data_IF_865315198528
#
_entry.id   IF_865315198528
#
_cell.length_a   1.000
_cell.length_b   1.000
_cell.length_c   1.000
_cell.angle_alpha   90.00
_cell.angle_beta   90.00
_cell.angle_gamma   90.00
#
_symmetry.space_group_name_H-M   'P 1'
#
loop_
_entity.id
_entity.type
_entity.pdbx_description
1 polymer ?
#
# COMPACT_ATOMS: atom_id res chain seq x y z
N UNK A 1 50.37 0.83 -46.21
CA UNK A 1 49.77 0.61 -44.61
C UNK A 1 48.40 1.25 -44.73
N UNK A 2 48.05 0.68 -44.58
CA UNK A 2 46.13 0.45 -44.60
C UNK A 2 45.74 0.64 -42.88
N UNK A 3 45.41 1.84 -42.52
CA UNK A 3 44.89 2.11 -41.29
C UNK A 3 43.70 1.66 -40.88
N UNK A 4 43.31 0.17 -40.50
CA UNK A 4 42.11 -0.26 -39.60
C UNK A 4 41.18 0.99 -38.58
N UNK A 5 40.27 1.61 -39.61
CA UNK A 5 39.19 2.46 -38.80
C UNK A 5 38.94 1.43 -37.59
N UNK A 6 38.40 2.20 -36.62
CA UNK A 6 37.93 1.59 -35.43
C UNK A 6 36.65 0.47 -35.76
N UNK A 7 36.78 -0.71 -35.18
CA UNK A 7 35.49 -1.95 -35.06
C UNK A 7 34.88 -1.48 -34.64
N UNK A 8 33.83 -1.18 -35.74
CA UNK A 8 32.17 -0.60 -34.80
C UNK A 8 32.04 -1.65 -33.74
N UNK A 9 31.96 -1.11 -32.40
CA UNK A 9 31.45 -2.21 -31.60
C UNK A 9 30.19 -2.28 -31.54
N UNK A 10 29.59 -3.93 -31.52
CA UNK A 10 28.18 -4.47 -31.45
C UNK A 10 27.22 -3.56 -30.46
N UNK A 11 26.44 -3.17 -31.32
CA UNK A 11 25.45 -2.36 -30.55
C UNK A 11 24.81 -3.30 -29.17
N UNK A 12 24.06 -2.52 -28.27
CA UNK A 12 23.65 -2.95 -27.48
C UNK A 12 22.40 -3.54 -27.58
N UNK A 13 21.25 -4.47 -27.59
CA UNK A 13 20.00 -4.62 -27.74
C UNK A 13 19.00 -4.56 -26.50
N UNK A 14 17.84 -3.99 -27.06
CA UNK A 14 16.80 -3.94 -25.52
C UNK A 14 16.55 -5.12 -24.98
N UNK A 15 16.41 -6.18 -25.21
CA UNK A 15 16.61 -7.99 -24.57
C UNK A 15 18.04 -7.54 -23.35
N UNK A 16 19.26 -7.16 -23.98
CA UNK A 16 20.07 -7.19 -23.44
C UNK A 16 20.16 -5.98 -22.15
N UNK A 17 19.68 -4.87 -22.36
CA UNK A 17 19.76 -4.15 -21.29
C UNK A 17 18.67 -4.69 -20.25
N UNK A 18 17.29 -5.19 -20.77
CA UNK A 18 16.23 -6.16 -19.84
C UNK A 18 16.84 -7.04 -18.91
N UNK A 19 17.62 -7.81 -19.64
CA UNK A 19 17.91 -9.37 -18.83
C UNK A 19 18.85 -8.18 -17.97
N UNK A 20 19.28 -7.74 -17.96
CA UNK A 20 20.38 -6.95 -16.98
C UNK A 20 19.99 -6.38 -15.62
N UNK A 21 18.86 -5.53 -16.28
CA UNK A 21 17.73 -4.92 -15.12
C UNK A 21 17.19 -5.51 -14.44
N UNK A 22 16.65 -7.57 -15.26
CA UNK A 22 16.19 -8.24 -14.13
C UNK A 22 16.76 -8.72 -13.45
N UNK A 23 18.14 -9.22 -13.07
CA UNK A 23 18.84 -9.16 -12.71
C UNK A 23 19.47 -9.10 -11.48
N UNK A 24 19.38 -7.25 -11.81
CA UNK A 24 19.77 -6.45 -10.77
C UNK A 24 18.70 -6.68 -9.75
N UNK A 25 17.63 -6.51 -10.47
CA UNK A 25 16.17 -6.30 -9.41
C UNK A 25 15.72 -7.66 -8.94
N UNK A 26 16.65 -9.16 -9.33
CA UNK A 26 16.87 -10.39 -8.59
C UNK A 26 17.73 -9.91 -7.03
N UNK A 27 18.53 -8.94 -7.16
CA UNK A 27 19.14 -8.94 -5.95
C UNK A 27 18.57 -7.84 -4.75
N UNK A 28 17.38 -7.49 -5.45
CA UNK A 28 16.75 -6.80 -4.30
C UNK A 28 16.01 -7.55 -3.50
N UNK A 29 15.48 -7.65 -2.17
CA UNK A 29 14.61 -8.29 -1.44
C UNK A 29 12.96 -7.61 -1.67
N UNK A 30 13.13 -6.44 -2.56
CA UNK A 30 11.51 -5.26 -2.48
C UNK A 30 11.29 -5.87 -4.04
N UNK A 31 11.99 -6.54 -5.12
CA UNK A 31 11.70 -6.53 -6.34
C UNK A 31 10.45 -7.48 -5.98
N UNK A 32 9.51 -7.75 -7.15
CA UNK A 32 8.42 -8.46 -7.56
C UNK A 32 8.78 -9.43 -7.21
N UNK A 33 7.65 -10.71 -6.39
CA UNK A 33 8.53 -12.09 -6.28
C UNK A 33 8.71 -12.84 -7.58
N UNK A 34 7.97 -12.75 -8.81
CA UNK A 34 8.01 -12.88 -10.05
C UNK A 34 9.44 -12.67 -10.71
N UNK A 35 10.19 -12.12 -10.28
CA UNK A 35 11.37 -11.99 -10.96
C UNK A 35 12.52 -12.73 -10.13
N UNK A 36 13.35 -13.93 -10.74
CA UNK A 36 14.12 -14.46 -10.42
C UNK A 36 15.31 -14.40 -9.74
N UNK A 37 15.26 -14.88 -8.12
CA UNK A 37 16.31 -14.33 -7.61
C UNK A 37 17.59 -14.98 -8.03
N UNK A 38 18.52 -13.97 -8.08
CA UNK A 38 19.84 -13.79 -8.53
C UNK A 38 21.01 -13.60 -7.27
N UNK A 39 21.63 -14.55 -7.05
CA UNK A 39 23.12 -14.41 -6.38
C UNK A 39 23.61 -13.55 -5.88
N UNK A 40 24.27 -13.21 -7.78
CA UNK A 40 25.66 -12.27 -7.81
C UNK A 40 25.74 -11.76 -9.01
N UNK A 41 25.78 -10.11 -9.18
CA UNK A 41 26.24 -9.75 -10.60
C UNK A 41 27.33 -9.57 -9.87
N UNK A 42 28.18 -9.64 -11.46
CA UNK A 42 29.48 -10.16 -12.29
C UNK A 42 29.51 -8.30 -12.12
N UNK A 43 30.71 -7.79 -11.70
CA UNK A 43 30.52 -5.99 -11.22
C UNK A 43 31.49 -6.04 -12.41
N UNK A 44 31.91 -6.66 -13.44
CA UNK A 44 32.48 -6.68 -15.03
C UNK A 44 31.43 -6.40 -16.27
N UNK A 45 29.97 -7.39 -15.91
CA UNK A 45 28.35 -6.90 -16.68
C UNK A 45 28.57 -6.11 -16.98
N UNK A 46 28.31 -4.91 -15.71
CA UNK A 46 28.16 -3.64 -15.82
C UNK A 46 28.64 -2.66 -16.74
N UNK A 47 30.01 -3.19 -16.11
CA UNK A 47 31.27 -2.48 -17.11
C UNK A 47 31.03 -2.35 -18.97
N UNK A 48 31.11 -3.80 -18.76
CA UNK A 48 30.95 -4.40 -20.06
C UNK A 48 30.23 -3.80 -20.63
N UNK A 49 28.71 -3.76 -20.40
CA UNK A 49 27.75 -3.37 -20.91
C UNK A 49 27.44 -1.70 -21.20
N UNK A 50 27.49 -0.89 -20.35
CA UNK A 50 28.09 0.69 -20.46
C UNK A 50 29.48 1.28 -21.18
N UNK A 51 30.27 0.12 -21.34
CA UNK A 51 31.22 0.85 -22.64
C UNK A 51 30.41 0.27 -23.85
N UNK A 52 29.66 -0.54 -24.55
CA UNK A 52 28.79 -0.78 -25.62
C UNK A 52 28.11 0.21 -26.32
N UNK A 53 27.23 1.11 -24.71
CA UNK A 53 26.02 1.90 -25.48
C UNK A 53 26.62 3.28 -25.31
N UNK A 54 25.91 3.77 -26.32
CA UNK A 54 26.34 5.17 -27.11
C UNK A 54 26.25 6.28 -25.40
N UNK A 55 26.47 7.32 -25.28
CA UNK A 55 26.68 8.12 -24.46
C UNK A 55 25.20 8.41 -24.07
N UNK A 56 24.53 8.47 -25.24
CA UNK A 56 23.15 8.95 -24.50
C UNK A 56 22.59 8.22 -24.26
N UNK A 57 22.20 6.42 -24.87
CA UNK A 57 21.74 5.45 -23.89
C UNK A 57 21.73 5.03 -22.96
N UNK A 58 23.57 4.84 -22.45
CA UNK A 58 24.28 4.84 -21.16
C UNK A 58 23.62 5.80 -20.12
N UNK A 59 23.63 7.10 -20.56
CA UNK A 59 22.73 8.19 -20.02
C UNK A 59 21.46 7.73 -19.65
N UNK A 60 20.34 7.53 -20.06
CA UNK A 60 19.17 6.79 -20.01
C UNK A 60 19.34 5.51 -19.32
N UNK A 61 19.98 4.90 -19.38
CA UNK A 61 20.35 3.19 -18.50
C UNK A 61 20.35 3.64 -16.90
N UNK A 62 21.96 4.38 -16.71
CA UNK A 62 21.82 4.73 -15.80
C UNK A 62 20.88 5.66 -14.98
N UNK A 63 19.93 6.20 -15.56
CA UNK A 63 18.95 7.47 -15.43
C UNK A 63 17.90 5.96 -14.92
N UNK A 64 17.65 4.92 -15.26
CA UNK A 64 16.70 3.73 -15.17
C UNK A 64 16.87 2.88 -13.83
N UNK A 65 18.23 3.16 -13.72
CA UNK A 65 19.12 2.30 -12.33
C UNK A 65 18.60 3.01 -11.55
N UNK A 66 18.96 4.46 -11.38
CA UNK A 66 18.62 5.33 -10.67
C UNK A 66 17.14 5.98 -10.63
N UNK A 67 16.29 5.35 -10.91
CA UNK A 67 15.05 5.90 -10.98
C UNK A 67 14.76 7.31 -11.06
N UNK A 68 15.86 7.55 -11.59
CA UNK A 68 15.50 9.16 -11.76
C UNK A 68 15.39 9.81 -13.38
N UNK A 69 13.83 9.72 -13.89
CA UNK A 69 13.09 10.09 -14.73
C UNK A 69 12.49 11.01 -14.57
N UNK A 70 12.31 12.01 -13.76
CA UNK A 70 12.01 13.15 -13.51
C UNK A 70 12.22 14.39 -14.58
N UNK A 71 12.75 13.87 -15.29
CA UNK A 71 12.61 15.11 -16.43
C UNK A 71 11.47 14.76 -17.73
N UNK A 72 11.07 13.63 -17.55
CA UNK A 72 10.16 13.31 -18.52
C UNK A 72 8.92 12.64 -17.75
N UNK A 73 7.92 13.69 -17.50
CA UNK A 73 6.81 13.43 -16.91
C UNK A 73 5.54 12.47 -18.45
N UNK A 74 5.70 11.34 -18.49
CA UNK A 74 4.62 10.97 -19.16
C UNK A 74 3.63 10.43 -18.50
N UNK A 75 2.46 10.63 -18.69
CA UNK A 75 0.93 9.57 -18.21
C UNK A 75 0.97 8.78 -18.50
N UNK A 76 1.53 7.65 -17.01
CA UNK A 76 1.26 5.97 -17.54
C UNK A 76 0.28 5.89 -18.02
N UNK A 77 -1.20 6.05 -17.76
CA UNK A 77 -2.17 5.59 -18.39
C UNK A 77 -2.35 5.89 -19.72
N UNK A 78 -1.92 7.38 -20.23
CA UNK A 78 -1.86 7.26 -21.87
C UNK A 78 -0.71 6.08 -22.24
N UNK A 79 0.10 5.57 -21.64
CA UNK A 79 0.70 4.94 -22.54
C UNK A 79 0.31 3.19 -22.58
N UNK A 80 -0.37 2.92 -20.86
CA UNK A 80 -0.97 1.78 -21.04
C UNK A 80 -2.58 1.57 -21.94
N UNK A 81 -3.06 3.12 -21.90
CA UNK A 81 -4.37 2.83 -22.86
C UNK A 81 -3.88 2.84 -24.45
N UNK A 82 -2.66 3.68 -24.92
CA UNK A 82 -2.58 3.72 -26.02
C UNK A 82 -2.04 2.18 -26.49
N UNK A 83 -1.11 1.44 -25.76
CA UNK A 83 -0.59 -0.09 -25.80
C UNK A 83 -1.92 -1.09 -26.00
N UNK A 84 -3.13 -0.53 -25.46
CA UNK A 84 -4.21 -1.77 -25.04
C UNK A 84 -5.22 -0.86 -23.98
N UNK A 85 -6.55 -0.70 -24.74
CA UNK A 85 -7.51 -0.06 -23.60
C UNK A 85 -7.95 -0.90 -22.49
N UNK A 86 -7.60 -2.46 -22.11
CA UNK A 86 -7.73 -2.79 -20.82
C UNK A 86 -6.61 -3.14 -20.36
N UNK A 87 -5.45 -2.67 -20.61
CA UNK A 87 -4.57 -3.05 -20.22
C UNK A 87 -4.12 -2.56 -18.56
N UNK A 88 -4.79 -1.32 -18.59
CA UNK A 88 -4.90 -0.75 -17.35
C UNK A 88 -5.72 -1.34 -16.62
N UNK A 89 -6.90 -1.64 -16.98
CA UNK A 89 -7.72 -2.54 -15.94
C UNK A 89 -7.33 -3.89 -15.45
N UNK A 90 -6.08 -4.27 -15.78
CA UNK A 90 -5.71 -5.62 -16.06
C UNK A 90 -4.50 -5.22 -15.06
N UNK A 91 -3.94 -4.31 -15.00
CA UNK A 91 -2.87 -3.85 -14.22
C UNK A 91 -3.74 -3.81 -12.28
N UNK A 92 -5.26 -2.35 -12.72
CA UNK A 92 -5.83 -2.38 -11.58
C UNK A 92 -6.24 -3.84 -10.79
N UNK A 93 -6.41 -4.73 -11.71
CA UNK A 93 -6.87 -6.00 -11.49
C UNK A 93 -5.63 -6.85 -10.32
N UNK A 94 -4.29 -7.02 -10.76
CA UNK A 94 -3.44 -7.65 -10.41
C UNK A 94 -2.22 -7.30 -10.97
N UNK A 95 -1.23 -6.37 -10.08
CA UNK A 95 -0.11 -5.20 -10.21
C UNK A 95 1.28 -6.01 -10.94
N UNK A 96 0.69 -6.42 -11.98
CA UNK A 96 1.98 -7.26 -12.71
C UNK A 96 1.79 -6.93 -14.01
N UNK A 97 3.16 -6.58 -14.77
CA UNK A 97 3.22 -5.65 -15.78
C UNK A 97 2.75 -7.21 -16.95
N UNK A 98 3.93 -8.44 -16.58
CA UNK A 98 3.99 -8.83 -17.38
C UNK A 98 2.58 -10.29 -17.45
N UNK A 99 2.23 -10.56 -16.42
CA UNK A 99 0.80 -11.44 -16.16
C UNK A 99 0.00 -10.92 -16.98
N UNK A 100 -0.16 -9.48 -16.68
CA UNK A 100 -1.75 -8.38 -17.62
C UNK A 100 -0.84 -8.47 -19.36
N UNK A 101 0.20 -8.83 -19.43
CA UNK A 101 0.17 -8.31 -21.08
C UNK A 101 0.31 -9.78 -21.71
N UNK A 102 0.47 -10.54 -20.67
CA UNK A 102 0.20 -12.49 -21.21
C UNK A 102 -1.08 -12.65 -21.03
N UNK A 103 -2.38 -12.14 -20.38
CA UNK A 103 -3.36 -11.93 -20.16
C UNK A 103 -4.02 -11.55 -21.58
N UNK A 104 -3.35 -10.37 -21.92
CA UNK A 104 -3.62 -9.88 -23.81
C UNK A 104 -3.10 -10.72 -24.64
N UNK A 105 -2.28 -11.45 -24.71
CA UNK A 105 -1.77 -12.26 -25.19
C UNK A 105 -2.18 -13.93 -25.86
N UNK A 106 -3.26 -14.16 -25.07
CA UNK A 106 -3.59 -15.19 -24.38
C UNK A 106 -5.11 -15.29 -24.32
N UNK A 107 -6.02 -14.80 -23.18
CA UNK A 107 -7.28 -14.99 -22.98
C UNK A 107 -7.96 -14.08 -23.66
N UNK A 108 -7.86 -12.59 -24.01
CA UNK A 108 -7.80 -11.45 -24.47
C UNK A 108 -7.19 -11.30 -26.18
N UNK A 109 -6.66 -12.19 -26.90
CA UNK A 109 -6.26 -12.06 -27.64
C UNK A 109 -7.03 -11.88 -29.02
N UNK A 110 -8.28 -11.84 -29.00
CA UNK A 110 -9.12 -11.25 -29.89
C UNK A 110 -10.13 -10.01 -29.65
N UNK A 111 -9.48 -9.54 -28.54
CA UNK A 111 -10.02 -7.97 -28.32
C UNK A 111 -9.26 -6.79 -29.26
N UNK A 112 -10.10 -6.09 -29.54
CA UNK A 112 -9.21 -4.88 -29.80
C UNK A 112 -8.58 -3.58 -29.09
N UNK A 113 -7.27 -3.27 -29.77
CA UNK A 113 -6.23 -2.18 -29.00
C UNK A 113 -7.05 -1.46 -28.51
N UNK A 114 -7.59 -0.63 -29.58
CA UNK A 114 -8.65 0.63 -29.57
C UNK A 114 -9.72 0.62 -29.88
N UNK A 115 -10.61 0.00 -29.27
CA UNK A 115 -11.98 -0.14 -29.54
C UNK A 115 -13.14 1.22 -29.34
N UNK A 116 -14.07 1.69 -29.59
CA UNK A 116 -15.41 2.40 -29.50
C UNK A 116 -15.90 2.34 -28.14
N UNK A 117 -16.02 3.35 -27.16
CA UNK A 117 -16.30 3.51 -25.87
C UNK A 117 -17.66 2.83 -25.53
N UNK A 118 -18.05 2.53 -26.35
CA UNK A 118 -19.81 1.21 -26.08
C UNK A 118 -18.99 -0.12 -26.47
N UNK A 119 -18.07 -0.82 -27.18
CA UNK A 119 -17.64 -1.62 -27.26
C UNK A 119 -16.84 -2.04 -26.18
N UNK A 120 -16.26 -1.02 -26.15
CA UNK A 120 -14.79 -0.82 -24.82
C UNK A 120 -15.84 -1.44 -23.52
N UNK A 121 -16.74 -0.76 -22.88
CA UNK A 121 -17.99 -1.22 -21.69
C UNK A 121 -18.17 -2.61 -22.08
N UNK A 122 -18.52 -3.33 -23.81
CA UNK A 122 -18.88 -4.73 -23.23
C UNK A 122 -18.17 -5.71 -23.03
N UNK A 123 -16.47 -5.35 -23.73
CA UNK A 123 -14.93 -6.60 -23.65
C UNK A 123 -14.98 -5.99 -21.85
N UNK A 124 -14.99 -5.02 -21.31
CA UNK A 124 -14.52 -4.63 -20.28
C UNK A 124 -15.33 -5.63 -19.35
N UNK A 125 -16.62 -5.35 -20.05
CA UNK A 125 -17.70 -6.83 -18.71
C UNK A 125 -17.39 -8.21 -19.00
N UNK A 126 -16.97 -8.37 -20.21
CA UNK A 126 -16.34 -9.65 -20.55
C UNK A 126 -15.36 -10.04 -20.07
N UNK A 127 -14.27 -9.14 -20.00
CA UNK A 127 -12.94 -9.50 -19.47
C UNK A 127 -13.16 -9.77 -18.02
N UNK A 128 -14.26 -9.32 -16.92
CA UNK A 128 -14.09 -8.93 -15.71
C UNK A 128 -14.73 -10.40 -15.34
N UNK A 129 -15.87 -11.29 -16.12
CA UNK A 129 -16.07 -12.51 -16.46
C UNK A 129 -14.96 -13.29 -16.37
N UNK A 130 -14.44 -13.70 -17.14
CA UNK A 130 -13.27 -14.38 -17.32
C UNK A 130 -12.28 -14.12 -16.22
N UNK A 131 -11.75 -12.90 -15.88
CA UNK A 131 -10.70 -13.21 -14.94
C UNK A 131 -10.46 -14.02 -13.68
N UNK A 132 -9.48 -14.75 -13.54
CA UNK A 132 -9.01 -15.50 -11.96
C UNK A 132 -8.45 -14.43 -11.60
N UNK A 133 -8.17 -15.02 -10.52
CA UNK A 133 -6.71 -13.86 -9.40
C UNK A 133 -6.39 -15.34 -9.41
N UNK A 134 -4.88 -14.84 -9.35
CA UNK A 134 -3.08 -15.97 -9.47
C UNK A 134 -3.17 -15.71 -8.27
N UNK A 135 -2.66 -17.00 -7.97
CA UNK A 135 -1.76 -17.43 -6.15
C UNK A 135 -0.40 -17.01 -6.87
N UNK A 136 0.64 -16.10 -5.79
CA UNK A 136 1.78 -15.43 -5.60
C UNK A 136 1.34 -14.13 -6.58
N UNK A 137 0.28 -13.81 -7.08
CA UNK A 137 0.93 -12.17 -7.44
C UNK A 137 -0.70 -11.40 -6.62
N UNK A 138 -0.34 -10.08 -6.04
CA UNK A 138 -1.13 -9.30 -5.47
C UNK A 138 -2.68 -9.21 -6.05
N UNK A 139 -3.21 -9.54 -5.79
CA UNK A 139 -4.64 -8.97 -5.97
C UNK A 139 -4.84 -7.23 -5.64
N UNK A 140 -5.18 -6.06 -6.42
CA UNK A 140 -5.54 -5.08 -6.11
C UNK A 140 -6.47 -4.78 -5.05
N UNK A 141 -6.69 -3.62 -4.39
CA UNK A 141 -7.56 -3.37 -3.75
C UNK A 141 -9.10 -2.74 -4.15
N UNK A 142 -10.05 -2.66 -4.22
CA UNK A 142 -11.06 -2.37 -4.09
C UNK A 142 -11.54 -0.77 -4.27
N UNK A 143 -11.42 -0.06 -4.81
CA UNK A 143 -11.58 1.46 -4.99
C UNK A 143 -12.55 1.72 -3.50
N UNK A 144 -11.99 3.21 -3.08
CA UNK A 144 -12.88 3.66 -2.16
C UNK A 144 -12.61 5.11 -2.02
N UNK A 145 -13.60 5.71 -1.19
CA UNK A 145 -14.42 6.49 -0.99
C UNK A 145 -13.79 7.18 0.72
N UNK A 146 -13.47 8.17 1.05
CA UNK A 146 -12.94 8.66 2.46
C UNK A 146 -14.17 9.68 2.79
N UNK A 147 -15.06 9.34 3.67
CA UNK A 147 -16.43 9.90 3.40
C UNK A 147 -15.97 11.14 4.85
N UNK A 148 -16.50 12.35 4.47
CA UNK A 148 -15.98 13.74 4.94
C UNK A 148 -17.09 13.99 6.31
N UNK A 149 -18.46 13.14 6.33
CA UNK A 149 -19.31 12.93 7.40
C UNK A 149 -20.19 12.11 7.20
N UNK A 150 -21.06 11.88 7.95
CA UNK A 150 -22.63 11.34 8.29
C UNK A 150 -23.34 11.87 6.60
N UNK A 151 -23.53 12.40 6.70
CA UNK A 151 -23.98 13.13 5.48
C UNK A 151 -23.54 12.83 3.93
N UNK A 152 -22.61 13.51 3.68
CA UNK A 152 -21.58 12.87 3.40
C UNK A 152 -21.93 11.58 2.57
N UNK A 153 -21.41 10.25 3.58
CA UNK A 153 -21.36 8.98 3.51
C UNK A 153 -22.92 8.86 2.91
N UNK A 154 -23.75 9.37 3.07
CA UNK A 154 -25.54 9.12 3.02
C UNK A 154 -25.88 9.16 1.26
N UNK A 155 -25.50 10.34 0.79
CA UNK A 155 -24.72 10.84 -0.27
C UNK A 155 -24.26 9.76 -1.49
N UNK A 156 -23.19 9.11 -1.23
CA UNK A 156 -22.67 8.16 -1.83
C UNK A 156 -23.91 6.98 -1.57
N UNK A 157 -24.24 6.24 -0.68
CA UNK A 157 -24.84 5.36 -0.20
C UNK A 157 -26.03 4.81 -1.45
N UNK A 158 -26.73 5.74 -1.81
CA UNK A 158 -27.77 5.78 -1.96
C UNK A 158 -29.30 4.57 -1.64
N UNK A 159 -30.00 4.46 -2.42
CA UNK A 159 -31.12 3.27 -1.96
C UNK A 159 -30.38 1.56 -1.98
N UNK A 160 -29.56 1.28 -1.03
CA UNK A 160 -28.78 0.07 -1.24
C UNK A 160 -28.83 -0.68 0.16
N UNK A 161 -28.58 -1.97 -0.22
CA UNK A 161 -28.28 -2.72 1.19
C UNK A 161 -26.26 -3.00 1.17
N UNK A 162 -26.01 -2.09 2.77
CA UNK A 162 -24.41 -1.93 2.55
C UNK A 162 -24.14 -3.10 4.25
N UNK A 163 -22.98 -3.36 3.74
CA UNK A 163 -21.74 -3.91 5.40
C UNK A 163 -21.72 -2.91 5.67
N UNK A 164 -21.91 -2.46 7.02
CA UNK A 164 -21.24 -1.71 8.09
C UNK A 164 -20.14 -2.47 9.10
N UNK A 165 -18.71 -2.22 8.01
CA UNK A 165 -17.62 -3.45 9.32
C UNK A 165 -16.56 -2.64 9.84
N UNK A 166 -16.32 -3.31 10.87
CA UNK A 166 -15.45 -2.46 11.95
C UNK A 166 -14.06 -2.15 11.40
N UNK A 167 -13.46 -1.05 11.07
CA UNK A 167 -12.80 -0.56 10.44
C UNK A 167 -11.49 -0.82 11.82
N UNK A 168 -10.40 -2.26 11.07
CA UNK A 168 -9.43 -2.28 12.47
C UNK A 168 -8.31 -1.39 12.29
N UNK A 169 -7.53 -1.15 12.95
CA UNK A 169 -6.46 -0.17 13.07
C UNK A 169 -4.82 -1.34 13.13
N UNK A 170 -4.49 -1.77 12.18
CA UNK A 170 -3.61 -3.11 11.91
C UNK A 170 -2.95 -2.91 10.41
N UNK A 171 -2.30 -3.70 9.99
CA UNK A 171 -1.58 -3.46 8.87
C UNK A 171 -2.45 -4.66 7.47
N UNK A 172 -2.61 -4.61 6.69
CA UNK A 172 -3.40 -5.39 5.52
C UNK A 172 -2.16 -6.81 5.16
N UNK A 173 -2.99 -7.49 5.54
CA UNK A 173 -2.41 -9.28 4.62
C UNK A 173 -3.49 -9.23 3.72
N UNK A 174 -2.63 -9.80 2.84
CA UNK A 174 -3.20 -10.58 1.25
C UNK A 174 -2.94 -11.73 1.35
N UNK A 175 -2.98 -13.03 1.85
CA UNK A 175 -2.54 -14.33 2.65
C UNK A 175 -2.94 -15.47 1.30
N UNK A 176 -1.97 -15.91 0.49
CA UNK A 176 -1.90 -16.60 -0.58
C UNK A 176 -1.54 -18.41 -0.15
N UNK A 177 -2.49 -18.99 -0.17
CA UNK A 177 -1.88 -20.66 0.07
C UNK A 177 -1.99 -21.30 -1.27
N UNK A 178 -0.93 -22.04 -1.27
CA UNK A 178 -0.82 -23.22 -2.52
C UNK A 178 -0.20 -24.12 -2.25
N UNK A 179 -0.98 -25.08 -1.95
CA UNK A 179 -0.33 -26.68 -0.96
C UNK A 179 0.27 -27.35 -2.03
N UNK A 180 0.39 -26.93 -3.08
CA UNK A 180 1.47 -27.83 -4.30
C UNK A 180 3.10 -27.52 -3.86
N UNK A 181 2.99 -26.66 -2.52
CA UNK A 181 4.30 -26.33 -2.06
C UNK A 181 4.66 -26.48 -0.44
N UNK A 182 3.77 -27.24 -0.28
CA UNK A 182 3.50 -27.95 1.63
C UNK A 182 4.30 -29.29 1.18
N UNK A 183 5.10 -29.10 2.46
CA UNK A 183 5.78 -30.63 2.54
C UNK A 183 5.66 -30.47 4.17
N UNK A 184 5.61 -31.79 4.53
CA UNK A 184 5.91 -32.25 6.35
C UNK A 184 7.28 -31.69 6.48
N UNK A 185 8.45 -31.23 6.08
CA UNK A 185 9.39 -31.23 6.23
C UNK A 185 9.34 -29.49 6.72
N UNK A 186 8.44 -28.41 5.79
CA UNK A 186 8.78 -27.12 5.78
C UNK A 186 6.57 -26.54 5.77
N UNK A 187 6.16 -26.97 6.38
CA UNK A 187 4.52 -26.97 6.13
C UNK A 187 4.02 -25.43 5.66
N UNK A 188 4.62 -24.61 6.37
CA UNK A 188 4.97 -22.85 6.09
C UNK A 188 5.11 -22.62 4.97
N UNK A 189 6.09 -22.99 3.93
CA UNK A 189 6.30 -22.92 2.32
C UNK A 189 4.63 -22.88 1.38
N UNK A 190 3.66 -23.45 1.58
CA UNK A 190 2.64 -22.94 1.07
C UNK A 190 2.13 -21.81 1.35
N UNK A 191 2.63 -20.78 2.46
CA UNK A 191 1.91 -19.81 2.79
C UNK A 191 2.43 -18.78 2.24
N UNK A 192 2.14 -17.88 1.10
CA UNK A 192 2.44 -16.13 0.95
C UNK A 192 1.97 -14.91 1.69
N UNK A 193 2.84 -14.28 1.94
CA UNK A 193 2.10 -12.49 2.61
C UNK A 193 2.25 -11.67 1.54
N UNK A 194 1.36 -10.67 1.12
CA UNK A 194 1.58 -9.49 0.72
C UNK A 194 0.93 -8.67 1.60
N UNK A 195 1.76 -7.06 1.86
CA UNK A 195 1.17 -6.43 2.12
C UNK A 195 0.45 -5.63 1.36
N UNK A 196 -0.15 -3.98 2.09
CA UNK A 196 -0.84 -3.15 1.11
C UNK A 196 -0.17 -2.56 -0.47
N UNK A 197 1.09 -2.52 0.08
CA UNK A 197 1.93 -1.37 -1.10
C UNK A 197 2.08 -2.99 -2.21
N UNK A 198 1.97 -4.82 -1.95
CA UNK A 198 2.71 -5.53 -2.66
C UNK A 198 3.97 -5.86 -2.66
N UNK A 199 4.06 -5.50 -1.12
CA UNK A 199 5.35 -6.21 -1.35
C UNK A 199 5.11 -7.81 -0.54
N UNK A 200 6.16 -8.46 -0.80
CA UNK A 200 5.92 -9.83 0.13
C UNK A 200 6.65 -9.91 1.03
N UNK A 201 5.94 -9.91 2.40
CA UNK A 201 6.06 -9.52 3.48
C UNK A 201 5.90 -10.96 4.52
N UNK A 202 6.32 -12.18 3.71
CA UNK A 202 6.32 -12.97 4.16
C UNK A 202 7.01 -13.78 5.49
N UNK A 203 8.11 -13.49 5.12
CA UNK A 203 9.33 -13.16 6.21
C UNK A 203 9.07 -12.43 7.08
N UNK A 204 8.44 -11.33 6.98
CA UNK A 204 8.78 -10.16 7.81
C UNK A 204 7.52 -10.35 9.20
N UNK A 205 6.58 -11.25 8.64
CA UNK A 205 5.28 -11.98 9.24
C UNK A 205 5.39 -13.31 9.93
N UNK A 206 6.72 -13.79 10.27
CA UNK A 206 6.83 -15.14 10.60
C UNK A 206 6.07 -15.67 11.61
N UNK A 207 5.46 -14.60 12.52
CA UNK A 207 4.72 -14.92 13.35
C UNK A 207 3.29 -15.18 13.42
N UNK A 208 3.01 -14.86 12.57
CA UNK A 208 1.84 -15.02 11.61
C UNK A 208 1.03 -16.57 11.17
N UNK A 209 2.27 -17.35 10.87
CA UNK A 209 2.25 -18.63 10.10
C UNK A 209 1.63 -19.51 10.83
N UNK A 210 2.22 -20.33 11.95
CA UNK A 210 1.49 -21.45 12.65
C UNK A 210 -0.31 -20.63 12.96
N UNK A 211 -0.12 -19.24 12.96
CA UNK A 211 -1.81 -18.97 13.37
C UNK A 211 -2.56 -19.35 11.79
N UNK A 212 -1.79 -18.88 10.81
CA UNK A 212 -2.72 -19.71 9.26
C UNK A 212 -2.67 -20.69 9.29
N UNK A 213 -1.78 -21.76 9.80
CA UNK A 213 -1.66 -22.94 9.42
C UNK A 213 -2.90 -23.52 10.16
N UNK A 214 -2.90 -22.97 11.62
CA UNK A 214 -4.31 -23.66 12.44
C UNK A 214 -5.78 -23.05 11.77
N UNK A 215 -5.70 -21.99 11.87
CA UNK A 215 -7.32 -21.46 11.09
C UNK A 215 -7.42 -22.41 9.56
N UNK A 216 -6.96 -22.60 9.18
CA UNK A 216 -7.18 -22.83 7.59
C UNK A 216 -6.99 -24.79 8.04
N UNK A 217 -6.48 -25.01 9.08
CA UNK A 217 -6.03 -26.46 9.25
C UNK A 217 -5.47 -27.45 8.54
N UNK A 218 -4.53 -26.18 7.87
CA UNK A 218 -3.48 -26.31 6.93
C UNK A 218 -2.31 -28.50 7.43
N UNK A 219 -2.51 -29.30 6.14
CA UNK A 219 -1.93 -30.81 6.82
C UNK A 219 -2.77 -31.60 7.78
N UNK A 220 -4.09 -31.09 8.21
CA UNK A 220 -5.23 -31.64 8.92
C UNK A 220 -6.33 -32.25 7.72
N UNK A 221 -7.05 -33.73 8.03
CA UNK A 221 -8.08 -33.68 7.48
C UNK A 221 -9.18 -33.20 7.26
N UNK A 222 -9.33 -32.14 8.35
CA UNK A 222 -10.76 -31.30 7.85
C UNK A 222 -10.21 -30.11 7.09
N UNK A 223 -8.84 -29.81 6.80
CA UNK A 223 -8.78 -28.95 5.85
C UNK A 223 -9.34 -28.47 4.54
N UNK A 224 -10.28 -27.69 4.80
CA UNK A 224 -11.01 -27.27 3.38
C UNK A 224 -10.75 -26.67 2.24
N UNK A 225 -9.41 -26.11 2.23
CA UNK A 225 -8.61 -25.80 0.82
C UNK A 225 -8.16 -27.32 0.47
N UNK A 226 -8.27 -27.61 -0.85
CA UNK A 226 -7.88 -28.69 -1.34
C UNK A 226 -6.65 -28.27 -2.35
N UNK A 227 -6.37 -27.03 -3.23
CA UNK A 227 -5.15 -26.71 -3.80
C UNK A 227 -4.97 -25.41 -3.45
N UNK A 228 -5.83 -24.08 -3.09
CA UNK A 228 -5.20 -22.56 -3.28
C UNK A 228 -6.40 -21.92 -2.30
N UNK A 229 -5.47 -20.80 -2.03
CA UNK A 229 -6.88 -19.98 -1.99
C UNK A 229 -5.95 -18.68 -1.59
N UNK A 230 -6.71 -17.24 -1.71
CA UNK A 230 -6.26 -16.21 -1.24
C UNK A 230 -7.32 -15.50 -0.30
N UNK A 231 -6.78 -15.11 0.67
CA UNK A 231 -7.90 -14.41 1.85
C UNK A 231 -7.07 -13.38 2.55
N UNK A 232 -7.97 -12.33 3.07
CA UNK A 232 -7.66 -10.80 3.03
C UNK A 232 -8.07 -10.99 4.92
N UNK A 233 -7.34 -10.34 5.01
CA UNK A 233 -7.37 -9.80 6.48
C UNK A 233 -6.20 -8.73 6.99
N UNK A 234 -6.42 -8.28 8.42
CA UNK A 234 -5.55 -7.29 8.82
C UNK A 234 -5.06 -7.82 10.25
N UNK A 235 -3.69 -7.98 9.92
CA UNK A 235 -2.91 -8.07 11.30
C UNK A 235 -2.65 -6.99 12.46
N UNK A 236 -2.85 -7.57 13.38
CA UNK A 236 -2.86 -6.55 14.98
C UNK A 236 -2.68 -7.82 16.07
N UNK A 237 -1.87 -6.56 17.20
CA UNK A 237 -1.37 -7.36 17.91
C UNK A 237 -2.94 -7.64 19.05
N UNK A 238 -2.85 -8.87 19.67
CA UNK A 238 -3.61 -9.26 20.48
C UNK A 238 -2.86 -9.19 21.90
N UNK A 239 -3.73 -8.66 22.69
CA UNK A 239 -3.53 -8.99 24.61
C UNK A 239 -4.13 -10.09 25.13
N UNK A 240 -3.58 -11.05 25.60
CA UNK A 240 -3.91 -12.03 26.29
C UNK A 240 -4.67 -11.77 27.52
N UNK A 241 -3.71 -10.89 28.12
CA UNK A 241 -4.40 -10.55 29.87
C UNK A 241 -4.77 -9.61 29.78
N UNK A 242 -5.06 -9.22 28.62
CA UNK A 242 -6.23 -7.49 28.50
C UNK A 242 -7.46 -8.22 27.72
N UNK A 243 -7.34 -9.32 26.93
CA UNK A 243 -8.83 -9.46 26.50
C UNK A 243 -8.98 -8.82 24.96
N UNK A 244 -8.06 -7.94 24.66
CA UNK A 244 -8.10 -6.86 23.63
C UNK A 244 -6.97 -6.32 22.83
N UNK A 245 -7.24 -6.03 21.63
CA UNK A 245 -6.23 -6.22 20.18
C UNK A 245 -6.05 -4.75 20.75
N UNK A 246 -4.58 -4.34 20.91
CA UNK A 246 -3.55 -3.41 21.22
C UNK A 246 -3.47 -2.16 20.39
N UNK A 247 -3.53 -1.19 20.49
CA UNK A 247 -3.02 -0.15 19.34
C UNK A 247 -2.09 -0.04 18.49
N UNK A 248 -1.75 0.07 17.37
CA UNK A 248 -1.10 -0.39 15.81
C UNK A 248 0.27 0.08 16.44
N UNK A 249 0.66 0.78 17.17
CA UNK A 249 1.81 0.97 17.39
C UNK A 249 2.88 -0.13 18.06
N UNK A 250 2.11 -1.10 18.52
CA UNK A 250 2.31 -2.44 19.21
C UNK A 250 3.32 -3.39 18.10
N UNK A 251 2.34 -3.11 16.85
CA UNK A 251 2.87 -4.28 15.87
C UNK A 251 4.36 -4.51 15.71
N UNK A 252 4.81 -2.98 15.73
CA UNK A 252 6.53 -3.29 15.35
C UNK A 252 7.14 -3.67 16.35
N UNK A 253 6.66 -3.88 17.44
CA UNK A 253 7.47 -4.93 18.30
C UNK A 253 7.45 -6.42 17.88
N UNK A 254 6.50 -6.83 17.07
CA UNK A 254 6.14 -8.01 16.86
C UNK A 254 7.07 -8.82 15.41
N UNK A 255 6.91 -7.61 14.59
CA UNK A 255 7.52 -8.00 12.89
C UNK A 255 8.80 -7.23 12.83
N UNK A 256 9.26 -8.03 11.76
CA UNK A 256 10.57 -7.46 11.30
C UNK A 256 10.40 -6.70 10.09
N UNK A 257 11.71 -5.87 9.84
CA UNK A 257 11.67 -5.25 8.09
C UNK A 257 12.84 -6.12 7.89
N UNK A 258 12.97 -6.81 6.58
CA UNK A 258 14.39 -7.28 6.23
C UNK A 258 15.37 -7.94 6.95
N UNK A 259 14.42 -8.75 7.49
CA UNK A 259 15.42 -9.06 8.85
C UNK A 259 15.92 -8.27 9.92
N UNK A 260 15.01 -7.43 10.42
CA UNK A 260 15.48 -6.60 11.11
C UNK A 260 13.91 -6.13 12.08
N UNK A 261 13.99 -6.40 13.32
CA UNK A 261 12.95 -5.61 14.48
C UNK A 261 12.95 -4.41 13.68
N UNK A 262 11.55 -3.78 13.72
CA UNK A 262 11.54 -2.72 13.80
C UNK A 262 11.46 -1.57 15.05
N UNK A 263 11.40 -2.18 16.02
CA UNK A 263 11.41 -1.69 17.23
C UNK A 263 12.79 -1.05 17.63
N UNK A 264 12.45 0.20 18.68
CA UNK A 264 13.45 0.90 18.55
C UNK A 264 14.01 0.49 20.56
N UNK A 265 15.27 0.59 20.48
CA UNK A 265 15.80 0.09 22.43
C UNK A 265 14.98 1.16 23.02
N UNK A 266 14.33 2.43 22.86
CA UNK A 266 12.98 3.04 23.44
C UNK A 266 11.55 2.43 24.06
N UNK A 267 11.46 1.31 22.77
CA UNK A 267 10.20 0.68 22.62
C UNK A 267 10.29 -0.32 23.88
N UNK A 268 9.02 -0.09 24.90
CA UNK A 268 8.73 -1.00 26.12
C UNK A 268 9.01 -2.73 25.31
N UNK A 269 9.82 -3.52 25.61
CA UNK A 269 9.67 -4.95 24.86
C UNK A 269 8.33 -5.27 24.94
N UNK A 270 7.79 -6.13 24.31
CA UNK A 270 6.85 -6.80 23.69
C UNK A 270 6.31 -7.88 25.24
N UNK A 271 5.43 -7.31 25.97
CA UNK A 271 4.80 -8.66 26.84
C UNK A 271 4.66 -9.77 26.39
N UNK A 272 5.22 -10.61 27.39
CA UNK A 272 4.94 -12.32 26.82
C UNK A 272 3.62 -12.53 26.65
N UNK A 273 2.69 -11.69 27.12
CA UNK A 273 1.18 -11.98 27.12
C UNK A 273 0.55 -11.58 25.49
N UNK A 274 1.57 -10.60 24.55
CA UNK A 274 1.27 -9.96 23.73
C UNK A 274 1.54 -10.53 22.10
N UNK A 275 0.53 -11.29 21.53
CA UNK A 275 0.21 -11.83 20.52
C UNK A 275 0.37 -11.56 19.09
N UNK A 276 0.75 -11.37 17.59
CA UNK A 276 0.27 -11.22 16.55
C UNK A 276 -0.73 -12.06 15.90
N UNK A 277 -1.76 -11.48 15.91
CA UNK A 277 -3.56 -12.03 15.53
C UNK A 277 -3.63 -11.53 14.05
N UNK A 278 -4.67 -12.29 13.55
CA UNK A 278 -4.89 -11.63 12.00
C UNK A 278 -6.55 -11.96 12.23
N UNK A 279 -7.32 -10.37 11.92
CA UNK A 279 -8.63 -10.02 11.64
C UNK A 279 -9.29 -10.35 10.30
N UNK A 280 -9.69 -11.45 9.84
CA UNK A 280 -10.33 -11.98 8.60
C UNK A 280 -10.90 -11.53 8.21
N UNK A 281 -11.07 -10.62 6.86
CA UNK A 281 -12.24 -10.05 6.65
C UNK A 281 -12.66 -10.41 5.18
N UNK A 282 -12.02 -11.06 4.05
CA UNK A 282 -12.39 -11.50 2.98
C UNK A 282 -12.04 -12.80 2.28
N UNK A 283 -12.76 -13.52 1.01
CA UNK A 283 -12.30 -14.18 0.50
C UNK A 283 -12.14 -13.76 -0.95
N UNK A 284 -11.15 -14.19 -1.19
CA UNK A 284 -10.93 -14.13 -3.21
C UNK A 284 -10.70 -15.42 -3.91
N UNK A 285 -10.34 -16.66 -3.99
CA UNK A 285 -9.88 -17.58 -4.57
C UNK A 285 -9.88 -18.85 -3.60
N UNK A 286 -11.08 -19.60 -3.72
CA UNK A 286 -11.17 -20.90 -2.59
C UNK A 286 -10.71 -22.08 -4.16
N UNK A 287 -9.40 -22.77 -4.42
CA UNK A 287 -9.43 -24.33 -5.27
C UNK A 287 -9.62 -23.17 -6.56
N UNK A 288 -10.68 -23.70 -7.26
CA UNK A 288 -11.27 -23.06 -8.45
C UNK A 288 -12.21 -21.73 -8.57
N UNK A 289 -12.59 -21.58 -7.15
CA UNK A 289 -14.40 -21.32 -7.26
C UNK A 289 -13.25 -19.33 -7.09
N UNK A 290 -13.71 -18.91 -8.24
CA UNK A 290 -13.35 -17.06 -7.81
C UNK A 290 -14.61 -16.53 -7.34
N UNK A 291 -14.03 -16.81 -5.85
CA UNK A 291 -15.43 -16.04 -4.36
C UNK A 291 -15.30 -14.50 -4.74
N UNK A 292 -14.43 -13.87 -5.54
CA UNK A 292 -14.39 -12.30 -5.29
C UNK A 292 -15.29 -12.12 -6.20
N UNK A 293 -15.93 -12.75 -7.31
CA UNK A 293 -17.04 -12.22 -8.05
C UNK A 293 -18.48 -12.60 -7.12
N UNK A 294 -18.58 -13.03 -6.33
CA UNK A 294 -19.39 -13.42 -5.11
C UNK A 294 -19.77 -12.04 -4.99
N UNK A 295 -21.10 -12.41 -4.22
CA UNK A 295 -21.93 -10.77 -3.34
C UNK A 295 -20.76 -11.14 -1.82
N UNK A 296 -20.70 -9.37 -1.04
CA UNK A 296 -19.90 -9.89 0.11
C UNK A 296 -20.16 -10.72 0.62
N UNK A 297 -21.99 -10.85 1.45
CA UNK A 297 -22.52 -12.12 2.40
C UNK A 297 -21.96 -13.38 1.70
N UNK A 298 -21.92 -13.62 0.54
CA UNK A 298 -21.62 -14.96 0.27
C UNK A 298 -20.46 -15.21 0.53
N UNK A 299 -19.09 -14.26 0.24
CA UNK A 299 -17.92 -14.30 0.50
C UNK A 299 -17.29 -14.54 1.64
N UNK A 300 -18.13 -13.56 2.63
CA UNK A 300 -18.04 -13.75 4.19
C UNK A 300 -18.40 -15.51 4.75
N UNK A 301 -19.64 -15.62 4.28
CA UNK A 301 -20.66 -16.81 4.07
C UNK A 301 -18.83 -17.76 4.04
N UNK A 302 -18.46 -18.71 2.95
CA UNK A 302 -17.24 -19.06 2.28
C UNK A 302 -16.34 -18.84 3.28
N UNK A 303 -15.82 -17.55 3.38
CA UNK A 303 -14.86 -17.83 4.83
C UNK A 303 -14.99 -18.32 6.17
N UNK A 304 -16.24 -17.84 6.28
CA UNK A 304 -16.74 -18.87 7.67
C UNK A 304 -16.46 -20.88 7.76
N UNK A 305 -16.77 -20.67 6.59
CA UNK A 305 -16.54 -22.36 6.38
C UNK A 305 -15.03 -22.65 6.11
N UNK A 306 -14.54 -22.08 5.54
CA UNK A 306 -12.82 -21.87 5.43
C UNK A 306 -11.57 -21.78 6.52
N UNK A 307 -12.03 -20.71 7.27
CA UNK A 307 -11.60 -20.30 8.01
C UNK A 307 -11.80 -20.38 9.79
N UNK A 308 -11.46 -21.25 11.04
CA UNK A 308 -11.98 -21.26 11.76
C UNK A 308 -11.55 -20.13 12.83
N UNK A 309 -12.63 -20.14 13.24
CA UNK A 309 -11.92 -18.70 14.74
C UNK A 309 -11.24 -19.48 15.68
N UNK A 310 -9.79 -18.63 15.97
CA UNK A 310 -9.19 -19.16 17.34
C UNK A 310 -9.38 -17.60 18.29
N UNK A 311 -9.63 -17.64 19.42
CA UNK A 311 -10.00 -16.40 20.14
C UNK A 311 -8.73 -15.85 20.30
N UNK A 312 -7.81 -14.85 20.33
CA UNK A 312 -6.92 -13.98 20.78
C UNK A 312 -5.40 -14.22 19.68
N UNK A 313 -6.10 -14.76 18.12
CA UNK A 313 -5.22 -15.40 17.18
C UNK A 313 -5.88 -15.17 16.10
N UNK A 314 -6.53 -15.68 15.49
CA UNK A 314 -8.11 -15.90 14.27
C UNK A 314 -8.94 -15.60 14.41
N UNK A 315 -9.33 -13.82 14.43
CA UNK A 315 -10.98 -13.63 14.31
C UNK A 315 -10.99 -13.45 13.22
N UNK A 316 -12.75 -13.36 13.17
CA UNK A 316 -13.60 -12.84 11.88
C UNK A 316 -13.97 -11.10 12.27
N UNK A 317 -14.01 -10.79 11.16
CA UNK A 317 -13.83 -9.17 11.28
C UNK A 317 -15.65 -9.04 11.95
N UNK A 318 -15.73 -7.97 12.63
CA UNK A 318 -17.39 -7.89 12.86
C UNK A 318 -18.07 -6.66 11.87
N UNK A 319 -19.10 -6.99 11.95
CA UNK A 319 -19.82 -6.50 10.70
C UNK A 319 -21.37 -6.97 11.22
N UNK A 320 -22.47 -5.55 10.19
CA UNK A 320 -23.37 -5.34 10.41
C UNK A 320 -24.08 -5.06 8.75
N UNK A 321 -25.68 -5.55 8.40
CA UNK A 321 -26.35 -5.03 7.72
C UNK A 321 -27.11 -4.02 8.01
N UNK A 322 -27.05 -3.40 7.13
CA UNK A 322 -27.77 -2.08 7.28
C UNK A 322 -28.56 -1.64 5.50
N UNK A 323 -30.23 -1.58 5.94
CA UNK A 323 -30.77 -1.31 4.71
C UNK A 323 -31.22 -0.01 4.50
N UNK A 324 -30.81 1.02 3.48
CA UNK A 324 -30.82 2.30 2.94
C UNK A 324 -32.18 2.31 2.53
N UNK A 325 -32.84 1.67 1.98
CA UNK A 325 -34.76 1.70 1.67
C UNK A 325 -35.19 2.42 2.26
N UNK A 326 -35.01 2.19 3.67
CA UNK A 326 -35.48 2.15 4.57
C UNK A 326 -35.01 3.84 5.41
N UNK A 327 -34.71 5.08 4.49
CA UNK A 327 -34.13 5.78 4.97
C UNK A 327 -33.22 6.65 6.09
N UNK A 328 -34.43 6.66 6.82
CA UNK A 328 -34.81 7.53 8.24
C UNK A 328 -34.44 6.67 9.71
N UNK A 329 -34.27 5.48 9.50
CA UNK A 329 -34.52 4.19 10.08
C UNK A 329 -32.66 3.62 9.93
N UNK A 330 -32.53 3.75 8.39
CA UNK A 330 -31.07 3.35 8.23
C UNK A 330 -29.92 4.23 8.61
N UNK A 331 -30.26 5.87 8.34
CA UNK A 331 -29.68 6.65 8.93
C UNK A 331 -29.26 6.83 10.26
N UNK A 332 -30.32 6.92 11.52
CA UNK A 332 -29.95 6.46 12.74
C UNK A 332 -29.09 5.12 12.89
N UNK A 333 -29.15 3.85 12.47
CA UNK A 333 -28.10 2.94 12.43
C UNK A 333 -27.08 3.12 12.35
N UNK A 334 -27.21 3.45 11.15
CA UNK A 334 -25.21 3.84 10.51
C UNK A 334 -24.73 5.11 11.86
N UNK A 335 -25.21 5.95 12.39
CA UNK A 335 -25.44 6.90 13.22
C UNK A 335 -24.33 6.05 14.87
N UNK A 336 -25.70 5.39 15.05
CA UNK A 336 -25.76 4.47 15.93
C UNK A 336 -23.92 3.51 16.10
N UNK A 337 -23.53 2.76 14.73
CA UNK A 337 -22.96 2.03 14.33
C UNK A 337 -21.40 2.82 14.48
N UNK A 338 -21.93 3.99 14.12
CA UNK A 338 -20.44 4.66 14.03
C UNK A 338 -19.65 5.31 15.73
N UNK A 339 -20.92 5.84 16.14
CA UNK A 339 -20.78 6.20 17.49
C UNK A 339 -20.62 5.16 18.86
N UNK A 340 -20.85 4.09 18.47
CA UNK A 340 -20.31 2.91 18.95
C UNK A 340 -18.84 2.20 18.44
N UNK A 341 -18.72 2.75 17.43
CA UNK A 341 -17.35 2.53 17.01
C UNK A 341 -16.41 3.70 17.71
N UNK A 342 -16.48 4.53 17.58
CA UNK A 342 -15.59 5.92 18.34
C UNK A 342 -15.85 5.35 19.91
N UNK A 343 -16.88 5.18 20.50
CA UNK A 343 -16.45 4.78 22.03
C UNK A 343 -15.64 3.74 22.28
N UNK A 344 -15.63 2.82 21.60
CA UNK A 344 -15.03 1.56 21.64
C UNK A 344 -13.59 2.08 21.38
N UNK A 345 -13.24 3.45 20.72
CA UNK A 345 -11.77 3.83 20.16
C UNK A 345 -11.39 3.00 18.74
N UNK A 346 -12.58 2.57 18.19
CA UNK A 346 -12.09 2.04 17.00
C UNK A 346 -11.92 3.48 16.20
N UNK A 347 -11.02 2.92 14.70
CA UNK A 347 -10.64 3.79 13.72
C UNK A 347 -12.22 4.29 13.01
N UNK A 348 -13.33 3.46 12.64
CA UNK A 348 -14.16 4.22 12.12
C UNK A 348 -14.95 2.38 11.63
N UNK A 349 -15.48 2.63 10.57
CA UNK A 349 -16.60 1.70 9.15
C UNK A 349 -15.88 1.70 8.45
N UNK A 350 -15.94 0.63 8.27
CA UNK A 350 -15.60 0.54 6.13
C UNK A 350 -17.10 -0.07 5.83
N UNK A 351 -17.69 0.53 4.86
CA UNK A 351 -18.74 0.43 4.17
C UNK A 351 -18.41 -0.19 3.18
N UNK A 352 -19.29 -0.99 2.72
CA UNK A 352 -18.92 -2.13 1.29
C UNK A 352 -20.40 -2.57 1.22
N UNK A 353 -20.70 -2.46 -0.52
CA UNK A 353 -21.99 -2.49 -1.16
C UNK A 353 -22.70 -4.03 -1.02
N UNK A 354 -23.52 -4.54 -0.70
CA UNK A 354 -24.25 -6.32 -0.17
C UNK A 354 -23.84 -6.53 -1.69
N UNK A 355 -24.04 -6.27 -2.80
CA UNK A 355 -24.41 -6.63 -4.12
C UNK A 355 -23.23 -6.76 -5.03
N UNK A 356 -22.25 -6.27 -4.74
CA UNK A 356 -21.40 -6.20 -5.26
C UNK A 356 -20.01 -6.84 -5.56
N UNK A 357 -19.55 -7.35 -6.51
CA UNK A 357 -18.06 -8.03 -6.26
C UNK A 357 -17.27 -7.49 -5.60
N UNK A 358 -16.07 -7.97 -5.26
CA UNK A 358 -15.04 -7.71 -5.12
C UNK A 358 -13.78 -6.37 -5.51
N UNK A 359 -13.80 -6.76 -6.67
CA UNK A 359 -13.47 -5.44 -7.64
C UNK A 359 -14.46 -5.58 -8.94
N UNK A 360 -14.59 -4.32 -9.51
CA UNK A 360 -15.24 -4.41 -10.96
C UNK A 360 -14.06 -3.76 -11.76
N UNK A 361 -13.99 -4.13 -13.01
CA UNK A 361 -13.21 -3.88 -14.43
C UNK A 361 -13.77 -2.46 -15.04
N UNK A 362 -14.18 -1.32 -14.34
CA UNK A 362 -14.37 -0.17 -14.61
C UNK A 362 -14.02 1.24 -14.30
N UNK A 363 -13.68 1.91 -14.93
CA UNK A 363 -13.14 3.68 -14.47
C UNK A 363 -14.24 4.21 -13.86
N UNK A 364 -15.19 4.05 -14.31
CA UNK A 364 -16.40 4.93 -13.95
C UNK A 364 -17.49 4.23 -12.81
N UNK A 365 -17.35 3.04 -12.07
CA UNK A 365 -18.55 2.86 -11.10
C UNK A 365 -18.02 3.62 -9.70
N UNK A 366 -19.10 4.77 -9.29
CA UNK A 366 -19.51 5.43 -7.98
C UNK A 366 -19.58 4.08 -7.09
N UNK A 367 -19.44 2.51 -6.92
CA UNK A 367 -19.81 2.37 -5.95
C UNK A 367 -18.82 1.44 -5.17
N UNK A 368 -17.47 1.87 -4.92
CA UNK A 368 -16.33 1.42 -4.20
C UNK A 368 -16.82 1.36 -2.93
N UNK A 369 -16.04 1.13 -1.95
CA UNK A 369 -15.60 0.78 -0.64
C UNK A 369 -16.07 2.01 0.06
N UNK A 370 -16.67 2.83 0.98
CA UNK A 370 -16.86 4.06 1.94
C UNK A 370 -15.75 3.62 3.21
N UNK A 371 -15.22 4.78 3.41
CA UNK A 371 -14.24 4.75 4.63
C UNK A 371 -14.80 6.05 5.28
N UNK A 372 -15.74 5.39 6.54
CA UNK A 372 -15.65 6.56 7.64
C UNK A 372 -14.94 6.35 9.00
N UNK A 373 -14.20 7.63 9.00
CA UNK A 373 -13.15 7.44 10.50
C UNK A 373 -13.66 8.58 11.39
N UNK A 374 -12.91 8.44 12.27
CA UNK A 374 -12.83 9.33 13.45
C UNK A 374 -12.45 10.65 13.43
N UNK A 375 -11.75 10.92 12.12
CA UNK A 375 -11.14 11.77 11.51
C UNK A 375 -11.63 12.79 10.70
N UNK A 376 -13.35 12.87 11.13
CA UNK A 376 -14.17 13.87 10.65
C UNK A 376 -14.21 15.15 10.67
N UNK A 377 -14.37 16.52 9.87
CA UNK A 377 -14.21 17.31 10.35
C UNK A 377 -13.45 18.85 11.28
N UNK A 378 -11.93 18.40 10.59
CA UNK A 378 -11.00 18.85 11.47
C UNK A 378 -10.76 19.19 12.75
N UNK A 379 -11.33 17.35 12.93
CA UNK A 379 -10.21 16.83 14.06
C UNK A 379 -9.72 15.67 14.01
N UNK A 380 -8.76 15.77 12.66
CA UNK A 380 -7.78 14.70 12.38
C UNK A 380 -7.11 14.59 13.22
N UNK A 381 -6.70 13.06 13.47
CA UNK A 381 -5.20 12.56 13.93
C UNK A 381 -3.92 13.06 13.42
N UNK A 382 -3.93 13.73 12.26
CA UNK A 382 -2.80 13.86 11.25
C UNK A 382 -3.09 15.75 10.79
N UNK A 383 -2.30 16.09 11.15
CA UNK A 383 -1.70 17.64 10.22
C UNK A 383 -0.59 17.70 9.84
N UNK A 384 -1.14 18.56 7.98
CA UNK A 384 0.28 18.39 7.53
C UNK A 384 0.39 20.08 8.06
N UNK A 385 1.99 20.13 8.41
CA UNK A 385 2.50 21.49 8.45
C UNK A 385 3.96 21.93 7.59
N UNK A 386 3.58 23.10 7.61
CA UNK A 386 5.15 23.34 7.05
C UNK A 386 6.40 23.75 7.87
N UNK A 387 7.60 23.35 7.34
CA UNK A 387 8.27 24.17 8.28
C UNK A 387 8.76 25.20 7.79
N UNK A 388 8.66 25.88 8.48
CA UNK A 388 8.85 27.50 8.07
C UNK A 388 9.96 28.09 8.67
N UNK A 389 11.05 27.20 9.55
CA UNK A 389 11.85 27.43 9.96
C UNK A 389 12.31 26.70 10.93
N UNK A 390 13.63 26.95 11.55
CA UNK A 390 14.41 26.05 11.69
C UNK A 390 15.53 26.95 12.83
N UNK A 391 16.07 26.66 14.10
CA UNK A 391 17.23 27.09 15.29
C UNK A 391 18.05 26.18 15.62
N UNK A 392 18.59 26.49 16.11
CA UNK A 392 20.03 25.48 16.76
C UNK A 392 20.36 26.04 18.41
N UNK A 393 20.59 24.48 18.83
CA UNK A 393 20.85 24.79 20.61
C UNK A 393 21.72 23.46 20.40
N UNK A 394 23.41 23.91 21.25
CA UNK A 394 24.10 23.29 20.84
C UNK A 394 24.32 21.98 22.27
N UNK A 395 23.18 22.11 22.99
CA UNK A 395 22.46 21.51 24.37
C UNK A 395 21.84 20.00 23.22
N UNK A 396 21.24 20.16 22.75
CA UNK A 396 20.15 19.31 22.01
C UNK A 396 20.80 18.80 20.78
N UNK A 397 22.37 19.34 20.33
CA UNK A 397 23.24 18.98 19.41
C UNK A 397 23.75 17.94 19.95
N UNK A 398 24.51 18.02 21.17
CA UNK A 398 25.64 17.24 21.81
C UNK A 398 24.70 15.94 22.43
N UNK A 399 23.44 16.14 23.08
CA UNK A 399 22.54 15.21 23.56
C UNK A 399 22.09 14.37 21.99
N UNK A 400 22.01 14.57 20.84
CA UNK A 400 21.64 13.55 19.58
C UNK A 400 22.61 12.57 19.02
N UNK A 401 22.35 11.51 18.95
CA UNK A 401 22.99 10.60 17.71
C UNK A 401 23.14 11.17 16.48
N UNK A 402 22.85 11.81 15.97
CA UNK A 402 23.56 12.37 14.97
C UNK A 402 24.38 13.63 15.00
N UNK A 403 25.32 13.80 14.50
CA UNK A 403 26.48 14.12 14.01
C UNK A 403 26.08 15.54 13.16
N UNK A 404 27.55 16.38 13.58
CA UNK A 404 27.40 17.84 12.27
C UNK A 404 25.73 18.41 12.27
N UNK A 405 24.90 18.19 13.38
CA UNK A 405 23.51 19.19 12.85
C UNK A 405 24.08 20.29 13.51
N UNK A 406 23.46 21.02 12.06
CA UNK A 406 23.53 22.39 11.75
C UNK A 406 21.55 23.41 12.34
N UNK A 407 20.75 22.35 12.05
CA UNK A 407 19.68 22.35 13.39
C UNK A 407 18.82 21.56 14.25
N UNK A 408 18.43 21.90 15.15
CA UNK A 408 18.24 20.95 16.18
C UNK A 408 16.71 21.38 16.59
N UNK A 409 16.17 22.37 16.37
CA UNK A 409 14.48 22.82 16.41
C UNK A 409 14.04 23.08 15.46
N UNK A 410 12.77 22.44 14.84
CA UNK A 410 12.09 22.97 13.25
C UNK A 410 10.88 23.71 13.84
N UNK A 411 10.78 24.92 13.61
CA UNK A 411 9.25 25.90 13.38
C UNK A 411 8.41 25.24 12.73
N UNK A 412 7.10 24.96 13.06
CA UNK A 412 6.25 24.37 12.33
C UNK A 412 4.81 25.67 12.18
N UNK A 413 4.16 25.72 11.06
CA UNK A 413 3.31 26.52 10.40
C UNK A 413 2.48 25.88 9.26
N UNK A 414 1.07 26.60 9.70
CA UNK A 414 -0.15 26.82 9.07
C UNK A 414 -0.39 27.60 7.79
N UNK A 415 -0.42 27.07 6.85
CA UNK A 415 -1.01 28.03 5.79
C UNK A 415 -2.54 28.53 5.63
N UNK A 416 -2.51 29.48 6.19
CA UNK A 416 -3.49 30.44 6.26
C UNK A 416 -4.32 30.55 5.12
N UNK A 417 -3.92 31.28 4.01
CA UNK A 417 -4.56 31.60 2.91
C UNK A 417 -4.30 31.13 1.41
N UNK A 418 -4.42 29.51 1.77
CA UNK A 418 -4.14 28.79 0.83
C UNK A 418 -4.88 28.93 -0.39
N UNK A 419 -6.38 29.45 -0.31
CA UNK A 419 -7.23 29.77 -1.70
C UNK A 419 -6.64 31.08 -2.70
N UNK A 420 -5.86 32.06 -1.49
CA UNK A 420 -5.43 33.16 -2.40
C UNK A 420 -3.88 32.98 -2.87
N UNK A 421 -3.25 31.81 -2.60
CA UNK A 421 -2.10 31.62 -3.14
C UNK A 421 -2.48 30.80 -4.14
N UNK A 422 -3.34 29.89 -4.50
CA UNK A 422 -3.94 29.28 -5.68
C UNK A 422 -4.57 30.07 -6.76
N UNK A 423 -4.98 31.37 -6.53
CA UNK A 423 -5.98 31.47 -7.31
C UNK A 423 -5.20 33.21 -8.18
N UNK A 424 -4.81 33.82 -7.13
CA UNK A 424 -3.99 35.08 -7.08
C UNK A 424 -2.48 34.93 -7.42
N UNK A 425 -2.01 34.06 -6.69
CA UNK A 425 -0.44 33.63 -6.49
C UNK A 425 -0.03 34.42 -4.98
N UNK A 426 -1.09 35.01 -4.44
CA UNK A 426 -0.58 35.59 -3.68
C UNK A 426 0.44 34.88 -2.68
N UNK A 427 1.11 35.74 -2.00
CA UNK A 427 2.32 35.40 -0.72
C UNK A 427 1.36 35.09 0.06
N UNK A 428 2.57 33.41 0.49
CA UNK A 428 1.69 32.57 1.26
C UNK A 428 1.74 33.35 3.14
N UNK A 429 0.84 33.06 3.73
CA UNK A 429 0.69 33.63 5.22
C UNK A 429 1.00 32.11 5.92
N UNK A 430 2.00 32.07 6.46
CA UNK A 430 1.95 31.09 7.50
C UNK A 430 1.41 31.76 9.25
N UNK A 431 0.69 30.67 9.88
CA UNK A 431 0.42 30.99 11.34
C UNK A 431 1.44 29.94 11.90
N UNK A 432 2.06 30.42 13.01
CA UNK A 432 2.94 29.58 14.35
C UNK A 432 2.03 28.72 14.45
N UNK A 433 2.41 27.07 14.60
CA UNK A 433 1.66 26.26 15.75
C UNK A 433 2.22 25.50 16.49
N UNK A 434 3.76 25.30 16.33
CA UNK A 434 4.94 24.81 17.44
C UNK A 434 5.95 24.99 16.70
N UNK A 435 6.95 24.16 18.23
CA UNK A 435 8.27 23.40 17.36
C UNK A 435 8.48 22.48 17.94
N UNK A 436 9.33 21.43 17.03
CA UNK A 436 9.63 20.33 17.65
C UNK A 436 11.25 20.05 17.58
N UNK A 437 11.92 19.31 18.39
CA UNK A 437 13.12 19.37 18.72
C UNK A 437 13.68 18.00 18.55
N UNK A 438 15.00 17.67 18.41
CA UNK A 438 15.93 16.34 18.13
C UNK A 438 15.67 15.72 19.37
N UNK A 439 15.48 16.63 20.28
CA UNK A 439 15.20 15.66 21.88
C UNK A 439 13.99 14.69 21.54
N UNK A 440 14.19 13.74 22.33
CA UNK A 440 12.71 12.77 22.68
C UNK A 440 12.97 12.39 21.08
N UNK A 441 12.09 11.21 20.41
CA UNK A 441 11.79 10.98 19.97
C UNK A 441 10.68 10.94 18.75
N UNK A 442 10.81 12.53 18.85
CA UNK A 442 9.53 13.12 17.97
C UNK A 442 10.09 13.82 16.82
N UNK A 443 11.08 13.58 16.25
CA UNK A 443 11.45 13.83 14.77
C UNK A 443 12.89 12.52 14.84
N UNK A 444 12.20 11.46 13.71
CA UNK A 444 12.99 10.42 13.51
C UNK A 444 14.52 10.54 13.24
N UNK A 445 15.10 9.72 12.98
CA UNK A 445 16.68 9.94 12.50
C UNK A 445 16.89 10.27 11.39
N UNK A 446 16.49 9.61 10.96
CA UNK A 446 16.30 10.33 9.34
C UNK A 446 16.61 11.28 8.83
N UNK A 447 14.75 11.52 8.98
CA UNK A 447 13.84 12.65 8.93
C UNK A 447 15.09 14.09 9.59
N UNK A 448 15.88 13.82 10.39
CA UNK A 448 16.46 14.91 11.37
C UNK A 448 17.83 15.16 9.86
N UNK A 449 18.27 13.82 9.05
CA UNK A 449 19.67 14.31 8.64
C UNK A 449 18.57 14.57 7.30
N UNK A 450 17.85 14.33 6.66
CA UNK A 450 17.42 15.38 5.92
C UNK A 450 16.94 16.44 5.66
N UNK A 451 16.49 17.17 6.55
CA UNK A 451 15.91 18.43 7.20
C UNK A 451 17.19 19.12 7.48
N UNK A 452 18.78 18.39 7.80
CA UNK A 452 19.41 19.32 8.31
C UNK A 452 20.22 19.56 6.65
N UNK A 453 20.42 18.30 6.18
CA UNK A 453 21.06 18.15 4.83
C UNK A 453 20.34 19.16 4.00
N UNK A 454 19.02 19.24 3.63
CA UNK A 454 18.12 20.06 2.63
C UNK A 454 18.13 21.45 3.25
N UNK A 455 18.16 22.24 4.84
CA UNK A 455 18.27 22.74 5.41
C UNK A 455 19.45 23.76 4.93
N UNK A 456 20.64 23.43 4.66
CA UNK A 456 21.80 23.61 4.48
C UNK A 456 22.08 24.64 3.24
N UNK A 457 20.98 23.99 2.31
CA UNK A 457 20.96 24.58 0.78
C UNK A 457 19.75 25.80 0.61
N UNK A 458 19.02 24.87 1.47
CA UNK A 458 17.22 26.34 1.09
C UNK A 458 16.85 27.21 2.06
N UNK A 459 17.63 26.42 3.35
CA UNK A 459 17.37 27.79 4.19
C UNK A 459 17.96 29.44 4.23
N UNK A 460 17.04 30.54 4.37
CA UNK A 460 17.68 31.79 4.17
C UNK A 460 17.34 32.61 5.18
N UNK A 461 18.03 33.31 5.60
CA UNK A 461 17.68 34.17 6.93
C UNK A 461 16.33 35.03 6.83
N UNK A 462 15.41 34.77 7.72
CA UNK A 462 14.02 35.91 7.67
C UNK A 462 14.50 36.63 8.31
N UNK A 463 13.37 37.85 7.60
CA UNK A 463 13.35 39.29 8.16
C UNK A 463 11.81 39.64 8.15
N UNK A 464 10.90 40.20 8.63
CA UNK A 464 10.27 40.51 8.95
C UNK A 464 10.07 42.04 8.24
N UNK A 465 10.53 42.69 8.38
CA UNK A 465 11.10 43.89 7.98
C UNK A 465 11.79 43.80 6.61
N UNK A 466 11.81 42.98 5.60
CA UNK A 466 12.16 42.53 4.52
C UNK A 466 10.73 42.70 3.78
N UNK A 467 10.41 43.44 2.77
CA UNK A 467 8.92 43.68 1.81
C UNK A 467 9.14 42.60 0.74
N UNK A 468 10.45 41.90 0.49
CA UNK A 468 10.63 41.02 -0.17
C UNK A 468 10.54 39.25 0.27
N UNK A 469 10.62 39.70 1.32
CA UNK A 469 10.33 38.20 1.96
C UNK A 469 9.35 37.35 1.77
N UNK A 470 9.46 35.73 1.57
CA UNK A 470 9.14 34.87 0.88
C UNK A 470 7.78 34.24 1.35
N UNK A 471 7.37 34.93 2.41
CA UNK A 471 6.05 34.41 3.21
C UNK A 471 5.79 35.49 4.41
N UNK A 472 4.69 35.35 4.56
CA UNK A 472 4.19 35.86 5.96
C UNK A 472 4.00 35.30 7.31
N UNK A 473 4.24 35.63 8.23
CA UNK A 473 3.87 35.32 9.38
C UNK A 473 2.84 36.23 10.12
N UNK A 474 1.69 35.23 11.07
CA UNK A 474 0.63 35.71 11.78
C UNK A 474 0.65 35.14 12.35
#
# INVERSE_FOLDING_TARGET
MHAGGPSARPGVELEEVDSFLQQLAGQSVFSDPSVPRSSSLEDDGLVELLWRLQPLEAKWFVRIILKDLKTISIDEDAIFQGFHFLLRDLLNFQRNLGAAVNLLKTEFREYPECPDPASARLFRRSAAEKLAPVVGIKVSRPNFVKARGIDHCLSIIGSKKWVAERKYDGEYCEVHIDLQNYTRAEPTSCIKIFSKSGKDSTADRIGLHQTIMDTLSIGKPNCYIKRRAIILGEMVVFSDSQNCILPFERIRNHVSRSGRYIGNQADSPPSQDDRLAIVLFDLLLLDDEVVMKRPVDERRRRLREVCRAIPGRALRAEWTIIDFNESEKAKRRLIEQFAMSITRRHEGLVLKPCDGPYITLSAHHHHGYIKLKKDLMGMGDEADFAVIGASYNAQLAAASPVKDLTYTTFHLGCLVNKSDVRRFQARPKYQRMGSISCDGHCVPQDVLETCNTLGRFSAAPFNLDDPERSFDLT
#
